data_IF_926881742999
#
_entry.id   IF_926881742999
#
_cell.length_a   1.000
_cell.length_b   1.000
_cell.length_c   1.000
_cell.angle_alpha   90.00
_cell.angle_beta   90.00
_cell.angle_gamma   90.00
#
_symmetry.space_group_name_H-M   'P 1'
#
loop_
_entity.id
_entity.type
_entity.pdbx_description
1 polymer ?
#
# COMPACT_ATOMS: atom_id res chain seq x y z
N UNK A 1 -8.41 0.53 -5.55
CA UNK A 1 -9.26 -0.18 -5.23
C UNK A 1 -9.16 -1.58 -4.51
N UNK A 2 -8.02 -2.71 -5.67
CA UNK A 2 -7.92 -4.18 -5.25
C UNK A 2 -7.32 -4.14 -3.80
N UNK A 3 -6.54 -3.20 -3.02
CA UNK A 3 -6.45 -2.96 -1.72
C UNK A 3 -7.08 -3.36 -0.78
N UNK A 4 -8.36 -2.78 -0.50
CA UNK A 4 -9.41 -2.47 0.35
C UNK A 4 -10.65 -4.07 0.41
N UNK A 5 -10.47 -4.91 -1.18
CA UNK A 5 -10.78 -6.09 -1.32
C UNK A 5 -10.01 -6.90 -1.28
N UNK A 6 -8.77 -7.26 -1.25
CA UNK A 6 -8.08 -7.90 -0.38
C UNK A 6 -8.20 -7.69 1.19
N UNK A 7 -8.11 -6.65 1.70
CA UNK A 7 -8.67 -6.73 3.13
C UNK A 7 -9.79 -7.46 3.34
N UNK A 8 -10.50 -7.79 2.99
CA UNK A 8 -12.12 -7.83 3.13
C UNK A 8 -12.43 -9.33 3.17
N UNK A 9 -11.66 -9.80 2.13
CA UNK A 9 -11.71 -11.25 1.57
C UNK A 9 -10.37 -12.32 2.37
N UNK A 10 -9.37 -10.89 2.75
CA UNK A 10 -8.33 -12.07 4.09
C UNK A 10 -9.37 -12.07 5.28
N UNK A 11 -10.14 -10.91 5.66
CA UNK A 11 -10.66 -11.27 6.84
C UNK A 11 -11.96 -11.85 6.81
N UNK A 12 -12.38 -11.99 5.29
CA UNK A 12 -13.59 -13.17 5.66
C UNK A 12 -12.97 -14.80 5.81
N UNK A 13 -12.20 -14.97 5.18
CA UNK A 13 -11.50 -16.11 4.84
C UNK A 13 -10.92 -16.54 6.46
N UNK A 14 -10.34 -15.64 7.24
CA UNK A 14 -9.86 -15.72 8.74
C UNK A 14 -11.02 -16.03 9.81
N UNK A 15 -12.01 -15.19 9.37
CA UNK A 15 -13.54 -15.65 9.81
C UNK A 15 -14.29 -17.19 9.92
N UNK A 16 -14.23 -17.16 8.36
CA UNK A 16 -14.93 -18.52 8.03
C UNK A 16 -13.90 -19.95 8.53
N UNK A 17 -12.47 -19.85 8.23
CA UNK A 17 -11.65 -20.60 8.97
C UNK A 17 -11.58 -20.98 10.52
N UNK A 18 -11.58 -19.45 11.22
CA UNK A 18 -11.92 -19.64 12.84
C UNK A 18 -13.72 -20.31 13.15
N UNK A 19 -14.59 -19.78 12.61
CA UNK A 19 -15.84 -20.09 12.61
C UNK A 19 -16.24 -21.71 12.51
N UNK A 20 -15.41 -22.16 11.40
CA UNK A 20 -15.23 -23.43 10.93
C UNK A 20 -14.49 -24.68 11.68
N UNK A 21 -13.54 -24.24 12.11
CA UNK A 21 -12.58 -25.00 13.38
C UNK A 21 -12.94 -25.05 14.51
N UNK A 22 -13.46 -24.34 15.14
CA UNK A 22 -14.20 -23.54 16.59
C UNK A 22 -15.38 -24.29 16.57
N UNK A 23 -16.15 -24.35 15.71
CA UNK A 23 -17.58 -25.01 15.82
C UNK A 23 -17.76 -26.47 14.90
N UNK A 24 -16.83 -26.75 14.43
CA UNK A 24 -16.51 -27.95 13.60
C UNK A 24 -17.30 -28.10 12.14
N UNK A 25 -17.67 -26.94 11.69
CA UNK A 25 -17.99 -26.98 10.54
C UNK A 25 -17.65 -26.80 9.39
N UNK A 26 -17.31 -28.01 8.44
CA UNK A 26 -16.74 -28.13 7.34
C UNK A 26 -17.38 -27.35 6.32
N UNK A 27 -18.32 -26.69 6.19
CA UNK A 27 -18.69 -26.29 5.08
C UNK A 27 -18.67 -24.84 5.26
N UNK A 28 -17.87 -23.97 6.61
CA UNK A 28 -17.52 -23.15 6.45
C UNK A 28 -15.82 -22.72 6.01
N UNK A 29 -14.95 -23.96 6.46
CA UNK A 29 -13.56 -24.17 6.29
C UNK A 29 -13.65 -24.52 4.55
N UNK A 30 -14.71 -25.18 4.16
CA UNK A 30 -14.62 -24.93 2.99
C UNK A 30 -14.81 -23.61 2.22
N UNK A 31 -15.64 -23.05 2.61
CA UNK A 31 -15.68 -21.58 2.11
C UNK A 31 -14.72 -20.62 2.20
N UNK A 32 -13.71 -20.74 3.27
CA UNK A 32 -12.50 -20.35 3.87
C UNK A 32 -11.54 -20.36 2.60
N UNK A 33 -11.26 -21.64 1.97
CA UNK A 33 -10.41 -21.79 0.87
C UNK A 33 -10.92 -21.54 -0.53
N UNK A 34 -11.92 -21.39 -0.46
CA UNK A 34 -13.07 -20.60 -1.55
C UNK A 34 -12.50 -18.95 -1.85
N UNK A 35 -12.46 -18.46 -0.51
CA UNK A 35 -12.43 -17.14 -0.42
C UNK A 35 -10.92 -16.82 -0.54
N UNK A 36 -10.04 -17.45 0.14
CA UNK A 36 -8.61 -17.47 -0.24
C UNK A 36 -8.40 -17.45 -1.44
N UNK A 37 -8.86 -18.63 -2.52
CA UNK A 37 -8.45 -18.78 -4.03
C UNK A 37 -9.00 -17.34 -4.79
N UNK A 38 -10.15 -17.29 -4.35
CA UNK A 38 -10.39 -15.95 -4.90
C UNK A 38 -9.63 -14.65 -5.07
N UNK A 39 -9.33 -14.22 -3.49
CA UNK A 39 -8.31 -13.32 -3.74
C UNK A 39 -7.37 -13.34 -4.12
N UNK A 40 -6.71 -14.54 -4.63
CA UNK A 40 -5.69 -14.65 -5.65
C UNK A 40 -5.67 -13.74 -6.82
N UNK A 41 -6.76 -13.62 -7.41
CA UNK A 41 -7.32 -12.20 -8.34
C UNK A 41 -7.42 -10.81 -8.17
N UNK A 42 -7.17 -10.94 -6.99
CA UNK A 42 -7.41 -9.60 -6.23
C UNK A 42 -6.03 -9.34 -6.53
N UNK A 43 -4.57 -9.92 -6.35
CA UNK A 43 -3.81 -9.50 -6.28
C UNK A 43 -2.75 -10.97 -5.99
N UNK A 44 -2.15 -11.16 -7.68
CA UNK A 44 -1.14 -12.58 -7.21
C UNK A 44 -0.13 -12.84 -6.38
N UNK A 45 0.21 -11.75 -5.30
CA UNK A 45 0.83 -12.04 -4.47
C UNK A 45 0.17 -12.53 -3.24
N UNK A 46 -1.34 -12.56 -3.29
CA UNK A 46 -2.06 -13.06 -1.91
C UNK A 46 -1.81 -14.42 -1.98
N UNK A 47 -1.61 -15.04 -3.57
CA UNK A 47 -1.15 -16.68 -3.06
C UNK A 47 0.13 -17.38 -1.84
N UNK A 48 0.56 -16.48 -1.18
CA UNK A 48 1.20 -16.40 0.11
C UNK A 48 0.39 -17.21 1.40
N UNK A 49 -0.94 -16.12 1.33
CA UNK A 49 -1.93 -16.16 2.03
C UNK A 49 -2.78 -17.84 2.45
N UNK A 50 -2.22 -18.42 1.38
CA UNK A 50 -2.50 -19.87 1.54
C UNK A 50 -2.04 -20.70 2.78
N UNK A 51 -0.58 -20.15 3.38
CA UNK A 51 -0.42 -20.27 4.94
C UNK A 51 -1.25 -20.65 5.90
N UNK A 52 -2.60 -19.58 5.83
CA UNK A 52 -3.61 -19.69 6.79
C UNK A 52 -4.31 -21.12 7.06
N UNK A 53 -3.92 -22.19 6.21
CA UNK A 53 -4.22 -23.47 6.22
C UNK A 53 -3.37 -24.25 7.24
N UNK A 54 -2.34 -23.06 7.33
CA UNK A 54 -1.53 -24.04 8.73
C UNK A 54 -2.35 -23.81 10.24
N UNK A 55 -3.65 -22.91 10.14
CA UNK A 55 -4.17 -23.05 11.56
C UNK A 55 -5.01 -24.14 11.54
N UNK A 56 -5.62 -24.78 10.28
CA UNK A 56 -6.25 -26.42 10.72
C UNK A 56 -5.08 -27.31 11.74
N UNK A 57 -3.74 -27.42 11.50
CA UNK A 57 -3.00 -28.47 12.10
C UNK A 57 -2.73 -27.67 13.54
N UNK A 58 -2.24 -26.40 13.90
CA UNK A 58 -2.07 -25.10 14.78
C UNK A 58 -3.33 -25.70 15.95
N UNK A 59 -4.74 -25.73 14.93
CA UNK A 59 -5.72 -25.94 16.47
C UNK A 59 -6.16 -27.62 16.61
N UNK A 60 -5.88 -28.40 15.90
CA UNK A 60 -6.82 -29.45 15.92
C UNK A 60 -5.38 -30.32 16.54
N UNK A 61 -4.25 -30.58 16.15
CA UNK A 61 -3.01 -31.19 16.94
C UNK A 61 -2.67 -30.23 17.89
N UNK A 62 -2.27 -29.54 17.57
CA UNK A 62 -1.21 -28.21 18.85
C UNK A 62 -2.21 -27.93 19.96
N UNK A 63 -3.68 -27.36 19.93
CA UNK A 63 -4.08 -27.16 20.98
C UNK A 63 -4.94 -27.69 21.65
N UNK A 64 -5.85 -28.51 20.54
CA UNK A 64 -6.55 -29.48 21.15
C UNK A 64 -6.22 -30.98 21.48
N UNK A 65 -4.97 -31.40 20.93
CA UNK A 65 -3.90 -32.70 21.44
C UNK A 65 -5.08 -33.46 20.84
N UNK A 66 -5.82 -33.66 19.26
CA UNK A 66 -6.29 -34.60 18.76
C UNK A 66 -5.14 -35.40 17.90
N UNK A 67 -5.21 -36.57 17.15
CA UNK A 67 -4.19 -36.98 16.55
C UNK A 67 -4.27 -36.54 15.04
N UNK A 68 -2.89 -36.42 14.63
CA UNK A 68 -2.62 -35.72 13.33
C UNK A 68 -3.60 -36.45 11.89
N UNK A 69 -3.88 -37.60 12.37
CA UNK A 69 -5.25 -37.97 11.23
C UNK A 69 -6.37 -36.98 11.02
N UNK A 70 -7.14 -36.83 12.00
CA UNK A 70 -8.16 -35.79 12.06
C UNK A 70 -7.89 -34.05 11.59
N UNK A 71 -6.45 -33.59 11.23
CA UNK A 71 -6.61 -32.41 10.72
C UNK A 71 -6.54 -32.67 9.11
N UNK A 72 -6.46 -34.33 8.66
CA UNK A 72 -6.67 -34.30 7.33
C UNK A 72 -7.85 -33.84 6.53
N UNK A 73 -9.11 -34.18 7.15
CA UNK A 73 -10.26 -34.18 6.58
C UNK A 73 -10.42 -32.58 6.44
N UNK A 74 -10.15 -31.94 7.45
CA UNK A 74 -10.66 -30.16 7.40
C UNK A 74 -9.71 -29.41 5.87
N UNK A 75 -8.23 -30.28 6.09
CA UNK A 75 -7.31 -29.51 4.86
C UNK A 75 -8.01 -30.05 3.54
N UNK A 76 -8.56 -31.10 3.61
CA UNK A 76 -9.20 -31.71 2.31
C UNK A 76 -10.42 -30.74 1.71
N UNK A 77 -11.38 -30.28 2.62
CA UNK A 77 -12.36 -29.80 2.66
C UNK A 77 -12.00 -28.10 2.52
N UNK A 78 -10.96 -27.71 3.19
CA UNK A 78 -10.11 -26.36 2.58
C UNK A 78 -9.93 -26.16 0.95
N UNK A 79 -9.23 -27.11 0.75
CA UNK A 79 -8.48 -27.19 -0.67
C UNK A 79 -9.44 -27.18 -1.37
N UNK A 80 -10.53 -28.63 -1.11
CA UNK A 80 -11.79 -28.38 -2.36
C UNK A 80 -12.50 -27.39 -2.23
N UNK A 81 -12.73 -26.29 -0.83
CA UNK A 81 -13.07 -24.83 -1.23
C UNK A 81 -12.46 -23.97 -2.27
N UNK A 82 -10.81 -24.50 -2.13
CA UNK A 82 -10.10 -23.70 -2.94
C UNK A 82 -10.14 -23.85 -4.06
N UNK A 83 -9.84 -25.25 -4.47
CA UNK A 83 -10.68 -25.39 -6.27
C UNK A 83 -12.21 -24.92 -6.90
N UNK A 84 -12.97 -24.92 -5.92
CA UNK A 84 -14.14 -24.45 -6.03
C UNK A 84 -14.25 -22.61 -6.13
N UNK A 85 -13.51 -21.83 -5.27
CA UNK A 85 -13.35 -20.56 -5.83
C UNK A 85 -12.25 -20.28 -6.90
N UNK A 86 -11.45 -21.09 -7.40
CA UNK A 86 -10.57 -21.05 -8.76
C UNK A 86 -11.54 -21.15 -9.56
N UNK A 87 -12.01 -22.42 -9.96
CA UNK A 87 -13.71 -22.67 -10.76
C UNK A 87 -14.67 -21.54 -11.19
N UNK A 88 -14.69 -21.04 -9.75
CA UNK A 88 -15.52 -19.91 -10.08
C UNK A 88 -15.39 -18.65 -10.71
N UNK A 89 -13.56 -18.28 -10.16
CA UNK A 89 -13.43 -17.38 -11.26
C UNK A 89 -13.05 -17.53 -12.64
N UNK A 90 -12.83 -18.59 -12.57
CA UNK A 90 -12.18 -19.03 -14.40
C UNK A 90 -14.00 -19.21 -14.74
N UNK A 91 -14.72 -19.48 -14.71
CA UNK A 91 -15.96 -19.40 -14.62
C UNK A 91 -16.59 -18.07 -15.59
N UNK A 92 -16.24 -17.21 -13.72
CA UNK A 92 -16.52 -15.46 -14.58
C UNK A 92 -16.17 -14.67 -15.78
N UNK A 93 -15.26 -15.39 -15.63
CA UNK A 93 -13.71 -14.48 -16.42
C UNK A 93 -14.15 -15.23 -18.10
N UNK A 94 -14.53 -16.67 -17.91
CA UNK A 94 -15.40 -17.25 -19.49
C UNK A 94 -16.70 -16.22 -19.81
N UNK A 95 -17.62 -16.28 -19.18
CA UNK A 95 -18.86 -15.30 -19.14
C UNK A 95 -18.76 -14.09 -19.68
N UNK A 96 -17.48 -13.56 -19.02
CA UNK A 96 -17.20 -12.07 -19.29
C UNK A 96 -16.58 -11.60 -20.40
N UNK A 97 -15.91 -13.29 -20.99
CA UNK A 97 -14.88 -12.99 -22.40
C UNK A 97 -13.37 -11.53 -21.90
N UNK A 98 -13.41 -12.22 -20.65
CA UNK A 98 -11.83 -11.16 -20.00
C UNK A 98 -10.91 -12.55 -19.74
N UNK A 99 -11.39 -13.76 -20.19
CA UNK A 99 -9.93 -14.46 -20.13
C UNK A 99 -8.70 -14.45 -20.63
N UNK A 100 -8.60 -13.95 -21.82
CA UNK A 100 -7.36 -13.42 -22.50
C UNK A 100 -6.66 -12.39 -21.99
N UNK A 101 -7.68 -11.42 -21.64
CA UNK A 101 -7.19 -9.99 -20.33
C UNK A 101 -6.17 -10.55 -19.52
N UNK A 102 -7.26 -11.13 -19.01
CA UNK A 102 -6.27 -11.83 -17.74
C UNK A 102 -5.16 -12.23 -17.90
N UNK A 103 -4.67 -13.58 -18.88
CA UNK A 103 -3.39 -14.11 -19.86
C UNK A 103 -2.74 -13.05 -19.51
N UNK A 104 -2.83 -12.08 -20.56
CA UNK A 104 -2.07 -10.58 -20.88
C UNK A 104 -1.41 -10.32 -19.58
N UNK A 105 -2.28 -10.22 -18.84
CA UNK A 105 -2.17 -9.08 -17.74
C UNK A 105 -0.98 -10.31 -16.33
N UNK A 106 -1.58 -11.22 -16.49
CA UNK A 106 -0.92 -12.35 -15.79
C UNK A 106 0.77 -12.56 -16.17
N UNK A 107 0.87 -12.43 -17.58
CA UNK A 107 2.38 -12.86 -18.30
C UNK A 107 2.59 -10.94 -17.98
N UNK A 108 2.34 -10.15 -17.98
CA UNK A 108 2.60 -8.79 -17.82
C UNK A 108 3.74 -8.56 -16.52
N UNK A 109 3.01 -8.76 -15.72
CA UNK A 109 3.35 -9.29 -13.84
C UNK A 109 4.28 -10.43 -14.17
N UNK A 110 4.35 -11.36 -15.03
CA UNK A 110 5.88 -12.38 -15.07
C UNK A 110 6.87 -11.32 -15.46
N UNK A 111 6.60 -11.02 -16.51
CA UNK A 111 7.82 -9.93 -17.38
C UNK A 111 8.42 -9.01 -16.12
N UNK A 112 7.53 -7.85 -15.58
CA UNK A 112 7.83 -7.27 -14.92
C UNK A 112 8.91 -7.85 -13.51
N UNK A 113 8.62 -8.95 -12.91
CA UNK A 113 9.45 -9.96 -12.05
C UNK A 113 11.02 -10.32 -12.78
N UNK A 114 10.97 -10.45 -14.06
CA UNK A 114 12.11 -11.23 -14.36
C UNK A 114 13.14 -9.66 -15.03
N UNK A 115 12.81 -8.39 -14.86
CA UNK A 115 13.72 -7.35 -15.50
C UNK A 115 14.39 -7.08 -14.67
N UNK A 116 15.90 -7.18 -14.66
CA UNK A 116 17.19 -6.72 -13.88
C UNK A 116 16.66 -5.22 -12.79
N UNK A 117 16.22 -4.20 -13.28
CA UNK A 117 16.00 -3.36 -13.22
C UNK A 117 14.50 -3.09 -12.96
N UNK A 118 13.87 -3.96 -12.66
CA UNK A 118 12.22 -3.48 -12.22
C UNK A 118 12.37 -4.05 -10.41
N UNK A 119 11.92 -2.98 -9.89
CA UNK A 119 11.28 -3.15 -8.28
C UNK A 119 10.36 -4.71 -8.22
N UNK A 120 9.94 -4.91 -9.01
CA UNK A 120 9.40 -6.31 -8.45
C UNK A 120 10.10 -7.40 -8.97
N UNK A 121 11.50 -7.76 -9.34
CA UNK A 121 12.19 -9.11 -9.42
C UNK A 121 12.17 -9.54 -7.71
N UNK A 122 11.89 -10.95 -7.32
CA UNK A 122 12.51 -11.52 -6.44
C UNK A 122 13.53 -11.22 -5.58
N UNK A 123 14.67 -11.17 -5.85
CA UNK A 123 15.70 -10.57 -5.21
C UNK A 123 15.46 -9.08 -3.77
N UNK A 124 14.99 -8.12 -5.08
CA UNK A 124 14.01 -6.90 -4.70
C UNK A 124 13.11 -6.99 -3.40
N UNK A 125 12.20 -7.86 -4.07
CA UNK A 125 11.25 -8.60 -2.76
C UNK A 125 11.53 -8.44 -1.48
N UNK A 126 12.31 -9.91 -1.77
CA UNK A 126 13.23 -10.08 -0.29
C UNK A 126 13.72 -8.92 0.21
N UNK A 127 14.64 -8.69 -0.30
CA UNK A 127 15.39 -7.82 0.28
C UNK A 127 14.44 -6.25 1.05
N UNK A 128 13.47 -5.54 0.36
CA UNK A 128 12.24 -4.74 0.84
C UNK A 128 11.55 -5.53 1.99
N UNK A 129 11.20 -6.72 2.22
CA UNK A 129 10.97 -7.72 3.02
C UNK A 129 11.72 -8.08 4.27
N UNK A 130 13.32 -8.01 4.06
CA UNK A 130 14.41 -8.02 5.47
C UNK A 130 14.07 -6.68 5.82
N UNK A 131 13.83 -5.61 4.59
CA UNK A 131 13.87 -3.87 5.32
C UNK A 131 13.17 -3.68 6.23
N UNK A 132 11.78 -4.17 5.65
CA UNK A 132 10.30 -3.80 6.46
C UNK A 132 10.50 -4.14 7.87
N UNK A 133 10.95 -5.84 7.96
CA UNK A 133 11.14 -6.11 9.41
C UNK A 133 12.06 -5.82 10.28
N UNK A 134 13.54 -5.41 9.97
CA UNK A 134 14.22 -4.39 10.66
C UNK A 134 13.59 -3.33 10.58
N UNK A 135 13.11 -2.64 10.09
CA UNK A 135 12.09 -1.52 10.39
C UNK A 135 11.36 -1.35 11.26
N UNK A 136 10.80 -2.68 11.41
CA UNK A 136 9.50 -2.97 12.52
C UNK A 136 10.66 -3.53 14.04
N UNK A 137 11.73 -3.92 13.97
CA UNK A 137 12.45 -4.07 15.18
C UNK A 137 12.87 -2.38 15.68
N UNK A 138 13.28 -1.85 14.75
CA UNK A 138 14.14 -0.82 15.13
C UNK A 138 12.89 0.16 15.51
N UNK A 139 11.96 0.44 15.16
CA UNK A 139 11.00 0.83 15.41
C UNK A 139 10.03 0.49 17.13
N UNK A 140 10.24 -0.77 17.51
CA UNK A 140 9.95 -1.22 18.46
C UNK A 140 10.76 -0.92 19.67
N UNK A 141 12.12 -1.12 19.14
CA UNK A 141 13.28 -0.46 20.28
C UNK A 141 13.17 0.63 20.63
N UNK A 142 12.83 1.73 19.69
CA UNK A 142 12.86 3.07 20.10
C UNK A 142 11.31 3.18 21.31
N UNK A 143 10.04 2.92 21.00
CA UNK A 143 9.12 2.51 21.73
C UNK A 143 8.88 2.16 22.83
N UNK A 144 10.02 0.87 22.88
CA UNK A 144 10.19 0.70 24.10
C UNK A 144 10.76 1.11 25.29
N UNK A 145 12.24 1.59 24.37
CA UNK A 145 13.18 2.60 25.33
C UNK A 145 11.91 4.10 25.65
N UNK A 146 11.30 4.27 24.70
CA UNK A 146 10.43 5.75 25.48
C UNK A 146 9.34 5.24 26.30
N UNK A 147 8.98 3.95 26.35
CA UNK A 147 7.77 3.84 27.37
C UNK A 147 8.95 3.29 28.76
N UNK A 148 10.04 2.98 28.71
CA UNK A 148 10.76 2.82 29.89
C UNK A 148 11.22 4.22 30.34
N UNK A 149 11.59 5.19 29.80
CA UNK A 149 11.86 5.98 30.22
C UNK A 149 10.91 7.62 30.81
N UNK A 150 9.73 7.15 30.44
CA UNK A 150 8.46 7.67 30.51
C UNK A 150 7.96 6.84 31.59
N UNK A 151 8.16 5.24 32.36
CA UNK A 151 7.87 4.75 33.33
C UNK A 151 8.53 4.90 34.23
N UNK A 152 10.09 5.20 34.35
CA UNK A 152 10.67 6.01 35.36
C UNK A 152 10.34 7.39 35.89
N UNK A 153 9.78 8.56 34.66
CA UNK A 153 9.93 9.76 35.43
C UNK A 153 8.03 9.61 35.84
N UNK A 154 7.20 8.45 36.07
CA UNK A 154 6.48 8.29 36.47
C UNK A 154 6.68 8.30 37.63
N UNK A 155 7.59 8.04 38.60
CA UNK A 155 7.95 7.82 39.69
C UNK A 155 7.92 8.82 40.51
N UNK A 156 8.72 10.22 39.49
CA UNK A 156 8.85 11.53 39.95
C UNK A 156 7.88 12.72 39.57
N UNK A 157 7.08 12.12 38.86
CA UNK A 157 5.98 13.44 38.40
C UNK A 157 4.62 12.84 38.78
N UNK A 158 4.72 11.21 39.55
CA UNK A 158 3.42 11.33 40.65
C UNK A 158 3.36 12.11 42.37
N UNK A 159 4.43 12.78 42.64
CA UNK A 159 4.51 13.58 43.74
C UNK A 159 4.31 14.66 43.54
N UNK A 160 4.18 15.24 42.02
CA UNK A 160 3.84 16.72 41.96
C UNK A 160 2.48 17.13 41.13
N UNK A 161 1.29 17.45 40.69
CA UNK A 161 0.52 17.91 40.08
C UNK A 161 0.85 18.44 39.02
N UNK A 162 1.62 19.30 39.05
CA UNK A 162 1.95 20.57 37.98
C UNK A 162 2.94 19.25 37.45
N UNK A 163 3.74 18.67 37.84
CA UNK A 163 4.87 17.82 36.86
C UNK A 163 4.56 16.79 36.35
N UNK A 164 3.05 16.45 36.87
CA UNK A 164 2.33 15.39 36.08
C UNK A 164 1.54 15.31 34.75
N UNK A 165 1.44 17.04 34.53
CA UNK A 165 0.80 17.57 33.35
C UNK A 165 1.64 17.87 32.16
N UNK A 166 3.11 18.37 32.46
CA UNK A 166 4.55 18.47 32.25
C UNK A 166 4.58 16.97 31.69
N UNK A 167 4.57 15.89 32.30
CA UNK A 167 5.07 14.80 31.72
C UNK A 167 4.24 14.25 31.18
N UNK A 168 2.43 13.98 31.29
CA UNK A 168 2.00 13.99 29.87
C UNK A 168 2.06 14.58 28.87
N UNK A 169 2.15 16.16 28.21
CA UNK A 169 2.31 16.49 27.59
C UNK A 169 3.55 16.00 26.86
N UNK A 170 4.81 16.16 27.73
CA UNK A 170 6.04 15.31 27.00
C UNK A 170 5.75 13.77 26.61
N UNK A 171 5.36 12.94 27.41
CA UNK A 171 4.85 11.61 26.59
C UNK A 171 4.35 11.74 25.70
N UNK A 172 2.82 12.06 25.32
CA UNK A 172 2.49 12.66 24.17
C UNK A 172 3.05 12.59 23.08
N UNK A 173 3.77 14.31 23.37
CA UNK A 173 4.81 14.38 22.20
C UNK A 173 6.06 13.61 21.78
N UNK A 174 6.18 12.19 22.39
CA UNK A 174 7.65 11.55 22.21
C UNK A 174 6.58 10.56 21.67
N UNK A 175 5.76 9.88 22.05
CA UNK A 175 5.00 9.05 20.90
C UNK A 175 4.39 9.24 20.07
N UNK A 176 4.18 10.71 19.82
CA UNK A 176 3.53 11.53 18.58
C UNK A 176 4.91 11.53 17.96
N UNK A 177 5.96 11.77 18.01
CA UNK A 177 7.60 11.98 17.27
C UNK A 177 7.63 10.15 16.81
N UNK A 178 7.92 9.54 17.77
CA UNK A 178 7.98 7.83 17.12
C UNK A 178 6.55 7.77 16.40
N UNK A 179 5.69 7.93 16.40
CA UNK A 179 4.75 7.91 14.96
C UNK A 179 4.98 8.62 13.71
N UNK A 180 5.68 9.84 13.66
CA UNK A 180 5.67 10.61 12.73
C UNK A 180 6.58 10.04 11.66
N UNK A 181 7.33 9.30 12.06
CA UNK A 181 8.87 8.90 11.09
C UNK A 181 7.98 7.80 10.09
N UNK A 182 7.66 6.98 10.68
CA UNK A 182 6.78 5.47 9.83
C UNK A 182 5.68 4.92 11.05
N UNK A 183 4.85 5.56 10.80
CA UNK A 183 3.35 4.97 11.68
C UNK A 183 2.98 3.43 11.36
N UNK A 184 3.19 2.80 10.62
CA UNK A 184 3.35 1.73 10.24
C UNK A 184 3.70 -0.02 10.87
N UNK A 185 4.24 0.43 11.14
CA UNK A 185 6.16 -0.21 11.65
C UNK A 185 5.26 -0.23 12.96
N UNK A 186 5.89 0.55 14.32
CA UNK A 186 5.83 0.47 15.32
C UNK A 186 3.98 -0.04 15.77
N UNK A 187 3.23 0.16 14.74
CA UNK A 187 1.57 -0.41 14.94
C UNK A 187 1.95 -1.83 14.84
N UNK A 188 2.55 -2.50 13.59
CA UNK A 188 3.01 -3.82 13.03
C UNK A 188 4.22 -4.30 14.14
N UNK A 189 4.85 -3.83 15.21
CA UNK A 189 5.53 -4.41 16.29
C UNK A 189 5.03 -4.54 17.11
N UNK A 190 3.97 -3.39 17.87
CA UNK A 190 2.89 -3.95 18.91
C UNK A 190 2.07 -4.80 18.20
N UNK A 191 1.57 -5.40 17.36
CA UNK A 191 0.61 -6.03 16.42
C UNK A 191 1.46 -7.72 17.09
N UNK A 192 2.85 -7.65 16.44
CA UNK A 192 3.69 -8.96 16.89
C UNK A 192 4.01 -9.18 18.11
N UNK A 193 4.30 -8.50 18.71
CA UNK A 193 4.57 -8.61 20.27
C UNK A 193 2.74 -9.19 21.00
N UNK A 194 1.73 -8.64 20.45
CA UNK A 194 0.55 -9.11 21.10
C UNK A 194 0.35 -10.34 20.84
N UNK A 195 0.58 -10.78 19.36
CA UNK A 195 -0.40 -12.49 19.10
C UNK A 195 1.01 -13.07 19.49
N UNK A 196 2.19 -12.42 19.73
CA UNK A 196 3.35 -13.93 20.61
C UNK A 196 2.79 -14.07 21.50
N UNK A 197 2.35 -12.82 22.71
CA UNK A 197 2.19 -12.91 24.20
C UNK A 197 1.17 -13.31 24.24
N UNK A 198 -0.35 -13.54 23.47
CA UNK A 198 -1.31 -14.15 23.19
C UNK A 198 -1.29 -15.74 22.85
N UNK A 199 -0.14 -16.52 21.99
CA UNK A 199 0.40 -17.23 21.99
C UNK A 199 0.94 -18.34 22.88
N UNK A 200 1.82 -17.59 23.76
CA UNK A 200 2.55 -17.86 25.00
C UNK A 200 1.59 -17.84 25.94
N UNK A 201 0.54 -17.00 26.22
CA UNK A 201 0.68 -16.94 27.85
C UNK A 201 -1.06 -18.27 27.62
N UNK A 202 -1.49 -18.25 29.23
CA UNK A 202 -2.85 -19.31 29.41
C UNK A 202 -3.70 -18.47 28.32
N UNK A 203 -4.69 -18.89 27.29
CA UNK A 203 -5.69 -17.89 26.91
C UNK A 203 -6.62 -19.35 26.17
N UNK A 204 -7.63 -18.89 26.09
CA UNK A 204 -8.58 -19.87 25.75
C UNK A 204 -7.91 -20.33 23.83
N UNK A 205 -8.62 -21.37 23.67
CA UNK A 205 -8.16 -22.17 22.24
C UNK A 205 -8.56 -21.67 21.04
N UNK A 206 -9.80 -20.84 21.61
CA UNK A 206 -10.32 -19.99 20.33
C UNK A 206 -9.34 -18.63 20.03
N UNK A 207 -8.76 -17.99 21.00
CA UNK A 207 -8.53 -16.83 21.25
C UNK A 207 -6.93 -17.22 20.90
N UNK A 208 -6.24 -18.20 20.88
CA UNK A 208 -4.64 -18.68 20.42
C UNK A 208 -5.18 -18.70 18.81
N UNK A 209 -6.28 -19.40 17.83
CA UNK A 209 -6.56 -19.59 17.49
C UNK A 209 -6.20 -17.90 16.04
N UNK A 210 -6.99 -17.30 16.82
CA UNK A 210 -7.05 -15.94 16.21
C UNK A 210 -5.90 -15.16 16.41
N UNK A 211 -5.04 -15.38 17.31
CA UNK A 211 -3.88 -14.69 17.30
C UNK A 211 -2.90 -15.54 16.28
N UNK A 212 -2.82 -16.26 16.03
CA UNK A 212 -2.36 -17.52 14.59
C UNK A 212 -2.35 -17.24 13.53
N UNK A 213 -3.76 -16.98 13.23
CA UNK A 213 -4.38 -16.45 11.85
C UNK A 213 -4.01 -15.38 11.66
N UNK A 214 -4.35 -13.91 12.74
CA UNK A 214 -3.49 -12.62 12.57
C UNK A 214 -2.49 -12.72 12.20
N UNK A 215 -1.21 -13.71 13.17
CA UNK A 215 0.08 -13.42 12.77
C UNK A 215 0.50 -14.16 11.21
N UNK A 216 -0.35 -15.03 10.72
CA UNK A 216 0.07 -15.85 9.13
C UNK A 216 -0.76 -14.36 8.49
N UNK A 217 -1.69 -13.95 8.92
CA UNK A 217 -1.63 -12.55 7.79
C UNK A 217 -0.76 -11.56 7.73
N UNK A 218 -0.34 -11.08 9.17
CA UNK A 218 0.75 -10.04 9.34
C UNK A 218 2.07 -10.25 8.15
N UNK A 219 2.48 -11.72 8.68
CA UNK A 219 3.91 -12.02 8.32
C UNK A 219 3.70 -12.41 6.72
N UNK A 220 2.75 -13.19 6.33
CA UNK A 220 2.50 -13.21 4.45
C UNK A 220 1.86 -12.67 3.55
N UNK A 221 0.59 -11.68 4.37
CA UNK A 221 0.07 -10.84 3.17
C UNK A 221 0.94 -9.50 3.00
N UNK A 222 1.81 -8.86 3.35
CA UNK A 222 2.67 -8.08 2.89
C UNK A 222 4.07 -9.10 1.76
N UNK A 223 4.21 -9.93 1.64
CA UNK A 223 5.27 -10.76 0.92
C UNK A 223 4.61 -10.80 -0.39
N UNK A 224 5.64 -10.30 -1.34
CA UNK A 224 5.41 -10.59 -2.94
C UNK A 224 5.10 -8.85 -3.09
N UNK A 225 4.92 -7.96 -2.47
CA UNK A 225 4.79 -6.12 -2.63
C UNK A 225 6.00 -5.55 -2.70
N UNK A 226 5.90 -4.34 -3.37
CA UNK A 226 7.26 -3.31 -4.01
C UNK A 226 7.89 -3.06 -2.61
N UNK A 227 6.27 -2.48 -1.76
CA UNK A 227 6.46 -2.04 -0.44
C UNK A 227 5.90 -2.61 1.09
N UNK A 228 6.01 -3.85 0.72
CA UNK A 228 5.84 -4.94 1.63
C UNK A 228 4.79 -4.03 2.76
N UNK A 229 4.80 -3.61 3.68
CA UNK A 229 4.35 -3.53 4.95
C UNK A 229 3.53 -2.21 5.25
N UNK A 230 4.42 -1.11 4.40
CA UNK A 230 4.22 0.33 4.02
C UNK A 230 2.49 -0.08 3.10
N UNK A 231 2.95 -0.63 1.91
CA UNK A 231 1.41 -0.54 1.11
C UNK A 231 0.54 -1.96 1.05
N UNK A 232 0.41 -2.24 2.34
CA UNK A 232 -0.49 -4.04 2.39
C UNK A 232 -0.56 -4.00 3.92
N UNK A 233 0.36 -3.70 4.74
CA UNK A 233 0.38 -3.81 5.76
C UNK A 233 -1.04 -3.17 6.72
N UNK A 234 -1.60 -2.47 6.54
CA UNK A 234 -2.22 -1.32 6.98
C UNK A 234 -3.48 -2.13 7.11
N UNK A 235 -4.00 -3.32 6.27
CA UNK A 235 -4.66 -3.99 6.52
C UNK A 235 -5.10 -5.62 7.45
N UNK A 236 -3.66 -5.60 7.46
CA UNK A 236 -3.46 -6.68 9.10
C UNK A 236 -4.61 -5.88 10.07
N UNK A 237 -4.11 -4.49 10.43
CA UNK A 237 -4.11 -3.49 11.56
C UNK A 237 -5.51 -4.17 11.84
N UNK A 238 -6.81 -4.83 11.01
CA UNK A 238 -8.18 -4.39 11.85
C UNK A 238 -7.97 -5.78 12.50
N UNK A 239 -7.09 -6.60 12.76
CA UNK A 239 -6.91 -7.75 13.53
C UNK A 239 -6.14 -7.48 14.71
N UNK A 240 -5.36 -6.61 14.54
CA UNK A 240 -4.12 -6.23 15.33
C UNK A 240 -5.12 -5.88 16.90
N UNK A 241 -5.69 -4.55 16.80
CA UNK A 241 -5.80 -3.02 17.42
C UNK A 241 -7.03 -4.01 18.07
N UNK A 242 -7.67 -4.84 18.03
CA UNK A 242 -8.71 -5.55 18.78
C UNK A 242 -7.97 -6.37 19.73
N UNK A 243 -6.79 -7.42 19.14
CA UNK A 243 -6.25 -8.54 19.97
C UNK A 243 -5.13 -7.89 20.99
N UNK A 244 -4.29 -6.38 20.59
CA UNK A 244 -3.69 -5.75 21.31
C UNK A 244 -4.60 -5.22 22.59
N UNK A 245 -5.61 -4.29 22.23
CA UNK A 245 -6.20 -4.11 23.88
C UNK A 245 -6.52 -5.31 24.37
N UNK A 246 -6.97 -6.35 23.97
CA UNK A 246 -7.41 -7.66 24.35
C UNK A 246 -6.07 -8.05 25.46
N UNK A 247 -4.71 -8.40 24.99
CA UNK A 247 -3.62 -8.78 25.32
C UNK A 247 -3.28 -7.41 26.64
N UNK A 248 -3.80 -6.58 26.47
CA UNK A 248 -3.46 -5.36 27.30
C UNK A 248 -4.18 -5.36 28.49
N UNK A 249 -5.33 -5.34 28.50
CA UNK A 249 -6.45 -5.37 29.37
C UNK A 249 -6.41 -6.74 30.54
N UNK A 250 -6.09 -7.91 29.56
CA UNK A 250 -5.64 -9.04 30.63
C UNK A 250 -3.88 -9.12 31.22
N UNK A 251 -3.05 -8.36 30.56
CA UNK A 251 -1.99 -7.93 31.01
C UNK A 251 -2.34 -7.35 32.08
N UNK A 252 -3.24 -6.17 32.60
CA UNK A 252 -3.53 -4.93 32.90
C UNK A 252 -4.34 -6.02 34.33
N UNK A 253 -5.06 -6.94 34.40
CA UNK A 253 -5.92 -7.13 35.75
C UNK A 253 -4.69 -8.30 36.48
N UNK A 254 -3.64 -8.85 36.07
CA UNK A 254 -2.50 -9.49 36.51
C UNK A 254 -1.54 -8.38 37.49
N UNK A 255 -1.06 -7.00 36.50
CA UNK A 255 -0.75 -6.21 37.07
C UNK A 255 -1.22 -4.56 37.60
N UNK A 256 -2.33 -4.67 37.85
CA UNK A 256 -3.43 -3.52 38.47
C UNK A 256 -3.98 -4.52 39.97
N UNK A 257 -3.56 -5.85 40.42
CA UNK A 257 -3.63 -5.90 41.32
C UNK A 257 -2.62 -5.37 42.23
N UNK A 258 -1.82 -5.17 42.08
CA UNK A 258 -0.79 -4.11 42.36
C UNK A 258 -1.03 -2.75 41.58
N UNK A 259 -1.36 -1.46 42.54
CA UNK A 259 -1.93 -0.01 42.41
C UNK A 259 -0.66 0.16 41.63
N UNK A 260 -0.27 0.11 40.01
CA UNK A 260 0.52 0.12 39.91
C UNK A 260 -0.18 1.21 38.33
N UNK A 261 -0.46 2.49 38.72
CA UNK A 261 -1.15 3.64 38.16
C UNK A 261 -0.28 3.96 36.65
N UNK A 262 1.47 3.52 36.60
CA UNK A 262 1.94 4.15 35.74
C UNK A 262 1.69 3.35 34.30
N UNK A 263 1.58 2.26 34.30
CA UNK A 263 1.44 1.65 32.45
C UNK A 263 0.14 2.13 32.22
N UNK A 264 -1.21 2.51 32.64
CA UNK A 264 -2.40 2.96 32.03
C UNK A 264 -2.10 4.11 31.32
N UNK A 265 -1.50 5.28 32.66
CA UNK A 265 -1.37 6.47 31.94
C UNK A 265 -0.26 6.69 30.24
N UNK A 266 0.82 5.84 30.50
CA UNK A 266 1.59 5.69 29.21
C UNK A 266 0.86 4.91 28.47
N UNK A 267 -0.07 3.68 28.52
CA UNK A 267 -0.51 3.51 26.73
C UNK A 267 -1.65 4.66 26.40
N UNK A 268 -2.29 5.18 27.55
CA UNK A 268 -3.34 6.20 27.27
C UNK A 268 -2.21 7.95 26.38
N UNK A 269 -1.63 7.88 26.68
CA UNK A 269 -0.33 9.11 26.26
C UNK A 269 0.32 8.28 24.91
N UNK A 270 0.40 7.25 24.59
CA UNK A 270 0.52 6.66 22.97
C UNK A 270 -0.64 6.67 21.89
N UNK A 271 -1.65 6.17 23.29
CA UNK A 271 -2.95 6.76 21.76
C UNK A 271 -2.89 7.79 21.54
N UNK A 272 -3.32 8.85 22.78
CA UNK A 272 -3.21 10.12 22.13
C UNK A 272 -2.50 10.49 21.21
N UNK A 273 -0.96 10.21 21.62
CA UNK A 273 0.21 10.83 20.81
C UNK A 273 -0.10 10.30 19.11
N UNK A 274 -0.65 9.13 19.14
CA UNK A 274 -0.98 8.47 17.83
C UNK A 274 -2.01 9.54 17.08
N UNK A 275 -3.03 9.31 18.11
CA UNK A 275 -4.18 10.36 16.81
C UNK A 275 -3.70 11.91 16.74
N UNK A 276 -2.89 12.25 17.65
CA UNK A 276 -3.07 13.73 17.87
C UNK A 276 -1.76 13.74 16.16
N UNK A 277 -0.80 12.75 15.82
CA UNK A 277 -0.15 12.88 14.56
C UNK A 277 -1.30 12.46 13.52
N UNK A 278 -2.05 11.32 13.60
CA UNK A 278 -2.89 11.24 12.64
C UNK A 278 -3.62 12.35 12.72
N UNK A 279 -4.31 13.08 13.15
CA UNK A 279 -4.87 14.13 12.91
C UNK A 279 -4.35 15.59 11.85
N UNK A 280 -3.02 15.62 12.77
CA UNK A 280 -2.13 16.66 11.79
C UNK A 280 -1.72 16.09 10.71
N UNK A 281 -1.18 14.89 10.30
CA UNK A 281 -1.44 14.43 8.91
C UNK A 281 -2.38 14.41 8.34
N UNK A 282 -3.72 14.07 8.70
CA UNK A 282 -4.61 14.18 7.64
C UNK A 282 -5.14 15.78 7.23
N UNK A 283 -5.11 16.43 8.50
CA UNK A 283 -4.93 18.07 8.38
C UNK A 283 -3.79 18.56 7.33
N UNK A 284 -2.75 18.16 7.20
CA UNK A 284 -1.84 18.71 6.51
C UNK A 284 -1.15 17.85 5.28
N UNK A 285 -2.04 16.78 4.83
CA UNK A 285 -1.29 16.09 3.94
C UNK A 285 -2.94 15.45 2.98
N UNK A 286 -2.29 15.60 1.34
CA UNK A 286 -3.80 15.43 0.88
C UNK A 286 -2.90 14.67 -0.25
N UNK A 287 -2.62 13.48 -0.21
CA UNK A 287 -1.76 12.11 -1.24
C UNK A 287 -1.04 13.13 -2.46
N UNK A 288 0.05 13.44 -2.22
CA UNK A 288 1.12 14.04 -3.08
C UNK A 288 0.66 15.76 -2.97
N UNK A 289 -0.20 16.26 -2.49
CA UNK A 289 -0.49 17.25 -1.99
C UNK A 289 -0.35 18.02 -0.58
N UNK A 290 1.00 18.14 -0.27
CA UNK A 290 1.14 18.60 0.73
C UNK A 290 0.28 20.16 1.52
N UNK A 291 1.01 20.54 3.10
CA UNK A 291 0.18 21.44 3.22
C UNK A 291 -1.34 21.56 3.86
N UNK A 292 -1.48 22.86 4.60
CA UNK A 292 -2.81 22.76 5.66
C UNK A 292 -4.12 22.43 4.51
N UNK A 293 -4.84 21.52 4.66
CA UNK A 293 -6.45 22.06 4.21
C UNK A 293 -7.04 23.02 3.72
N UNK A 294 -7.05 24.03 5.38
CA UNK A 294 -7.30 25.57 4.75
C UNK A 294 -7.33 26.38 3.96
N UNK A 295 -6.00 25.63 3.49
CA UNK A 295 -5.30 26.64 2.17
C UNK A 295 -5.70 26.12 0.62
N UNK A 296 -6.13 24.24 0.74
CA UNK A 296 -6.97 24.21 -0.53
C UNK A 296 -8.35 24.10 -0.84
N UNK A 297 -8.42 25.57 -1.44
CA UNK A 297 -9.72 26.29 -1.60
C UNK A 297 -9.51 26.70 -3.33
N UNK A 298 -9.13 25.66 -4.38
CA UNK A 298 -8.47 26.63 -5.46
C UNK A 298 -8.62 25.10 -6.21
N UNK A 299 -9.42 25.41 -7.84
CA UNK A 299 -9.99 24.64 -8.06
C UNK A 299 -9.38 24.15 -9.92
N UNK A 300 -8.83 23.00 -10.38
CA UNK A 300 -8.71 23.05 -11.75
C UNK A 300 -9.91 23.13 -12.72
N UNK A 301 -9.68 23.75 -13.63
CA UNK A 301 -10.46 24.03 -14.97
C UNK A 301 -10.93 23.10 -15.15
N UNK A 302 -11.42 21.83 -14.98
CA UNK A 302 -12.03 20.87 -15.73
C UNK A 302 -13.12 20.27 -15.14
N UNK A 303 -14.62 19.94 -16.00
CA UNK A 303 -15.18 19.35 -15.60
C UNK A 303 -14.88 17.96 -14.88
N UNK A 304 -13.82 17.37 -15.08
CA UNK A 304 -13.61 16.14 -14.13
C UNK A 304 -12.95 16.61 -12.56
N UNK A 305 -12.45 17.67 -12.68
CA UNK A 305 -11.94 17.73 -11.94
C UNK A 305 -12.98 18.75 -10.50
N UNK A 306 -14.17 18.91 -10.67
CA UNK A 306 -15.54 19.24 -10.29
C UNK A 306 -15.07 19.27 -8.72
N UNK A 307 -15.29 19.92 -7.96
CA UNK A 307 -15.12 19.90 -6.32
C UNK A 307 -13.84 19.04 -6.06
N UNK A 308 -13.23 19.04 -6.73
CA UNK A 308 -11.60 18.92 -6.16
C UNK A 308 -10.84 20.59 -5.96
N UNK A 309 -10.16 20.73 -4.56
CA UNK A 309 -9.77 21.24 -4.40
C UNK A 309 -8.46 21.13 -3.70
N UNK A 310 -7.31 22.54 -4.63
CA UNK A 310 -5.48 22.01 -4.48
C UNK A 310 -5.48 23.51 -3.75
N UNK A 311 -4.25 23.77 -4.08
CA UNK A 311 -3.22 24.89 -3.60
C UNK A 311 -3.31 26.16 -4.71
N UNK A 312 -3.63 26.67 -4.13
CA UNK A 312 -3.04 28.08 -5.34
C UNK A 312 -2.40 27.62 -6.57
N UNK A 313 -1.28 27.76 -6.07
CA UNK A 313 -0.01 27.27 -7.17
C UNK A 313 -0.22 26.13 -8.11
N UNK A 314 -0.70 25.00 -7.52
CA UNK A 314 -1.04 23.82 -8.32
C UNK A 314 -2.04 23.95 -9.23
N UNK A 315 -3.11 24.43 -8.72
CA UNK A 315 -4.36 24.85 -9.14
C UNK A 315 -3.96 25.98 -10.62
N UNK A 316 -3.11 26.78 -10.59
CA UNK A 316 -2.68 27.86 -11.45
C UNK A 316 -1.56 27.14 -12.80
N UNK A 317 -0.88 26.19 -12.05
CA UNK A 317 0.40 25.59 -12.74
C UNK A 317 -0.49 24.88 -14.13
N UNK A 318 -1.43 23.97 -13.41
CA UNK A 318 -2.38 22.91 -14.04
C UNK A 318 -3.14 23.28 -15.20
N UNK A 319 -3.93 24.70 -14.77
CA UNK A 319 -4.77 25.76 -15.40
C UNK A 319 -4.47 26.18 -16.50
N UNK A 320 -2.72 26.18 -16.27
CA UNK A 320 -1.76 27.34 -17.51
C UNK A 320 -1.90 26.16 -18.62
N UNK A 321 -1.74 25.21 -17.87
CA UNK A 321 -1.34 23.83 -19.07
C UNK A 321 -2.32 23.48 -19.84
N UNK A 322 -3.49 23.28 -19.42
CA UNK A 322 -4.87 22.91 -19.94
C UNK A 322 -5.12 24.16 -20.61
N UNK A 323 -5.14 25.54 -20.52
CA UNK A 323 -5.48 26.60 -21.28
C UNK A 323 -4.68 26.18 -22.55
N UNK A 324 -3.52 26.06 -22.64
CA UNK A 324 -2.30 26.06 -23.64
C UNK A 324 -2.56 25.09 -24.51
N UNK A 325 -2.81 23.47 -23.50
CA UNK A 325 -3.22 22.18 -24.86
C UNK A 325 -4.83 22.06 -25.41
N UNK A 326 -5.34 22.85 -25.08
CA UNK A 326 -6.64 22.64 -25.68
C UNK A 326 -6.18 23.49 -27.00
N UNK A 327 -5.64 24.09 -27.56
CA UNK A 327 -5.67 24.06 -28.98
C UNK A 327 -4.65 23.07 -29.66
N UNK A 328 -4.30 22.48 -29.20
CA UNK A 328 -3.46 20.90 -29.85
C UNK A 328 -4.04 19.17 -29.88
N UNK A 329 -5.21 19.25 -28.92
CA UNK A 329 -5.93 17.96 -28.72
C UNK A 329 -7.44 18.11 -28.51
N UNK A 330 -8.02 17.22 -29.02
CA UNK A 330 -9.70 17.23 -28.70
C UNK A 330 -9.88 15.83 -28.28
N UNK A 331 -11.51 15.84 -27.29
CA UNK A 331 -12.22 14.47 -26.74
C UNK A 331 -11.47 13.57 -27.92
N UNK A 332 -11.36 12.44 -26.77
CA UNK A 332 -10.48 10.92 -27.28
C UNK A 332 -9.05 11.27 -28.20
N UNK A 333 -8.76 12.35 -28.35
CA UNK A 333 -7.13 11.99 -29.35
C UNK A 333 -6.16 10.93 -28.75
N UNK A 334 -5.35 10.67 -29.04
CA UNK A 334 -4.10 9.76 -28.57
C UNK A 334 -2.89 11.29 -27.80
N UNK A 335 -2.93 10.96 -26.91
CA UNK A 335 -1.96 11.99 -25.74
C UNK A 335 -0.57 11.19 -25.76
N UNK A 336 0.26 11.69 -25.57
CA UNK A 336 1.50 11.48 -24.66
C UNK A 336 1.98 11.95 -23.22
N UNK A 337 1.29 11.70 -22.19
CA UNK A 337 1.22 12.97 -20.89
C UNK A 337 2.72 11.86 -20.30
N UNK A 338 3.95 12.63 -20.50
CA UNK A 338 5.00 12.30 -19.75
C UNK A 338 5.74 12.97 -18.89
N UNK A 339 5.81 12.55 -17.58
CA UNK A 339 6.07 11.32 -16.91
C UNK A 339 5.34 10.64 -15.79
N UNK A 340 5.43 11.74 -15.07
CA UNK A 340 4.35 11.32 -13.09
C UNK A 340 3.40 12.02 -13.59
N UNK A 341 2.44 12.07 -14.80
CA UNK A 341 1.38 13.00 -14.46
C UNK A 341 -0.05 12.56 -15.37
N UNK A 342 -0.29 11.43 -14.79
CA UNK A 342 -1.65 10.50 -15.67
C UNK A 342 -2.59 11.27 -15.60
N UNK A 343 -2.90 11.95 -14.78
CA UNK A 343 -4.11 13.29 -14.06
C UNK A 343 -4.69 14.01 -15.79
N UNK A 344 -3.96 13.94 -16.64
CA UNK A 344 -3.73 15.16 -17.59
C UNK A 344 -4.82 14.43 -18.99
N UNK A 345 -4.63 13.48 -18.83
CA UNK A 345 -5.40 12.29 -19.58
C UNK A 345 -7.23 12.44 -19.15
N UNK A 346 -7.54 12.54 -18.40
CA UNK A 346 -8.74 12.51 -17.67
C UNK A 346 -9.02 14.16 -17.60
N UNK A 347 -8.16 14.90 -17.26
CA UNK A 347 -8.62 16.71 -17.56
C UNK A 347 -8.63 16.71 -18.89
N UNK A 348 -8.51 16.24 -19.69
CA UNK A 348 -8.08 16.24 -21.41
C UNK A 348 -9.33 15.28 -21.98
N UNK A 349 -9.39 14.22 -21.52
CA UNK A 349 -10.40 12.96 -22.14
C UNK A 349 -9.95 12.46 -23.09
N UNK A 350 -8.69 12.33 -22.78
CA UNK A 350 -7.69 11.47 -23.96
C UNK A 350 -7.34 10.50 -23.36
N UNK A 351 -6.71 9.65 -24.76
CA UNK A 351 -6.52 7.92 -25.00
C UNK A 351 -4.92 8.17 -24.54
N UNK A 352 -4.22 7.53 -23.89
CA UNK A 352 -3.13 7.20 -23.94
C UNK A 352 -2.63 6.43 -24.74
N UNK A 353 -0.90 7.40 -25.57
CA UNK A 353 -0.66 6.78 -27.20
C UNK A 353 -0.27 5.16 -26.47
N UNK A 354 0.72 5.62 -25.42
CA UNK A 354 1.14 3.98 -24.54
C UNK A 354 0.65 3.12 -23.97
N UNK A 355 -1.23 3.41 -24.20
CA UNK A 355 -1.88 2.52 -23.94
C UNK A 355 -2.00 1.71 -21.83
N UNK A 356 -1.53 3.07 -21.49
CA UNK A 356 -1.32 3.76 -20.12
C UNK A 356 -1.34 5.12 -19.74
N UNK A 357 -2.13 5.17 -19.04
CA UNK A 357 -1.72 6.74 -18.57
C UNK A 357 -0.63 7.07 -18.10
N UNK A 358 0.06 6.11 -17.23
CA UNK A 358 0.66 6.35 -16.46
C UNK A 358 2.30 6.02 -16.70
N UNK A 359 2.84 6.55 -17.15
CA UNK A 359 4.27 5.72 -18.30
C UNK A 359 5.56 5.48 -17.01
N UNK A 360 5.35 6.17 -16.09
CA UNK A 360 6.40 5.71 -14.74
C UNK A 360 6.34 4.75 -14.45
N UNK A 361 5.41 3.98 -14.41
CA UNK A 361 5.80 2.89 -13.54
C UNK A 361 6.36 1.66 -15.20
N UNK A 362 6.43 1.68 -16.46
CA UNK A 362 7.47 0.85 -17.20
C UNK A 362 8.36 1.30 -16.75
N UNK A 363 9.19 -0.13 -17.13
CA UNK A 363 10.58 -0.08 -16.91
C UNK A 363 10.72 0.04 -18.67
N UNK A 364 12.50 0.18 -19.00
CA UNK A 364 12.46 1.14 -19.98
C UNK A 364 12.46 0.42 -21.19
N UNK A 365 12.62 -1.25 -20.73
CA UNK A 365 12.22 -2.25 -22.02
C UNK A 365 10.73 -1.99 -22.70
N UNK A 366 9.79 -2.15 -21.30
CA UNK A 366 8.63 -1.83 -21.45
C UNK A 366 7.85 -0.99 -22.19
N UNK A 367 8.55 0.47 -21.57
CA UNK A 367 8.22 1.92 -22.35
C UNK A 367 8.62 2.25 -23.67
N UNK A 368 9.57 1.41 -24.16
CA UNK A 368 10.36 1.33 -25.63
C UNK A 368 8.99 0.54 -26.64
N UNK A 369 8.71 -0.45 -25.88
CA UNK A 369 7.86 -1.73 -26.21
C UNK A 369 6.27 -1.01 -26.96
N UNK A 370 6.02 -0.91 -25.73
CA UNK A 370 4.86 0.35 -26.04
C UNK A 370 4.67 1.34 -26.83
N UNK A 371 5.73 2.51 -26.94
CA UNK A 371 6.08 3.39 -27.77
C UNK A 371 6.00 2.67 -29.50
N UNK A 372 6.99 1.81 -29.66
CA UNK A 372 6.22 1.00 -30.81
C UNK A 372 5.08 0.46 -31.19
N UNK A 373 4.35 -0.04 -30.18
CA UNK A 373 3.58 -0.60 -30.61
C UNK A 373 2.31 0.90 -30.67
N UNK A 374 2.64 1.69 -29.96
CA UNK A 374 1.74 3.14 -30.21
C UNK A 374 1.63 3.46 -32.00
N UNK A 375 3.34 3.63 -32.41
CA UNK A 375 3.45 3.90 -33.48
C UNK A 375 3.87 2.74 -34.41
N UNK A 376 3.06 1.56 -34.37
CA UNK A 376 2.25 0.67 -35.19
C UNK A 376 0.80 0.32 -35.40
N UNK A 377 0.21 0.73 -34.01
CA UNK A 377 -1.73 0.94 -34.21
C UNK A 377 -2.05 2.03 -34.22
N UNK A 378 -1.74 2.62 -34.17
CA UNK A 378 -2.17 4.11 -34.12
C UNK A 378 -1.52 5.24 -35.29
N UNK A 379 -2.20 5.38 -36.67
CA UNK A 379 -1.77 5.95 -37.70
C UNK A 379 -1.37 7.03 -37.09
N UNK A 380 -1.88 8.01 -36.39
CA UNK A 380 -1.23 9.47 -36.14
C UNK A 380 -0.54 9.66 -34.72
N UNK A 381 0.32 10.28 -34.54
CA UNK A 381 1.50 10.55 -33.65
C UNK A 381 0.80 11.79 -32.82
N UNK A 382 0.88 11.45 -31.33
CA UNK A 382 0.56 11.97 -30.29
C UNK A 382 1.08 13.29 -30.36
N UNK A 383 -0.11 14.42 -29.46
CA UNK A 383 0.77 15.45 -28.72
C UNK A 383 1.43 14.77 -27.42
N UNK A 384 2.53 15.54 -27.14
CA UNK A 384 3.36 14.77 -25.69
C UNK A 384 3.40 16.28 -24.86
N UNK A 385 2.97 16.01 -23.68
CA UNK A 385 3.20 17.00 -23.00
C UNK A 385 3.97 16.41 -21.74
N UNK A 386 5.20 16.84 -21.80
CA UNK A 386 6.62 16.59 -21.20
C UNK A 386 6.20 17.70 -19.77
N UNK A 387 6.09 17.27 -18.70
CA UNK A 387 6.50 17.52 -17.20
C UNK A 387 8.26 17.81 -17.02
N UNK A 388 9.11 19.07 -16.47
CA UNK A 388 9.72 19.03 -16.22
C UNK A 388 10.38 18.94 -14.36
N UNK A 389 9.06 18.80 -14.05
CA UNK A 389 9.39 18.82 -12.05
C UNK A 389 8.67 17.38 -11.58
N UNK A 390 9.24 17.24 -10.48
CA UNK A 390 8.25 15.56 -9.54
C UNK A 390 7.21 16.16 -9.29
N UNK A 391 6.16 15.12 -9.00
CA UNK A 391 5.12 15.31 -8.91
C UNK A 391 4.69 13.80 -7.95
N UNK A 392 5.82 13.15 -7.54
CA UNK A 392 5.27 12.19 -6.42
C UNK A 392 6.29 12.45 -5.38
N UNK A 393 5.30 11.89 -4.14
CA UNK A 393 5.91 12.47 -2.95
C UNK A 393 5.53 13.91 -2.82
N UNK A 394 6.34 14.59 -3.35
CA UNK A 394 6.19 15.92 -3.08
C UNK A 394 5.92 16.67 -4.47
N UNK A 395 5.60 17.83 -4.76
CA UNK A 395 5.30 18.84 -5.78
C UNK A 395 6.28 19.76 -5.99
N UNK A 396 7.29 19.41 -6.09
CA UNK A 396 8.64 20.04 -6.51
C UNK A 396 8.94 21.59 -7.41
N UNK A 397 9.92 21.98 -6.96
CA UNK A 397 10.11 23.36 -7.88
C UNK A 397 10.77 22.80 -9.68
N UNK A 398 10.48 23.29 -10.62
CA UNK A 398 11.19 22.53 -11.82
C UNK A 398 12.40 22.36 -12.01
N UNK A 399 13.05 21.18 -12.57
CA UNK A 399 14.15 20.62 -12.91
C UNK A 399 14.59 20.93 -14.17
N UNK A 400 15.89 21.87 -14.51
CA UNK A 400 16.56 21.96 -15.30
C UNK A 400 16.76 21.10 -16.50
N UNK A 401 17.60 20.00 -15.58
CA UNK A 401 18.22 18.87 -16.43
C UNK A 401 16.88 17.40 -16.06
N UNK A 402 15.86 17.76 -16.22
CA UNK A 402 14.73 16.60 -16.18
C UNK A 402 14.55 15.48 -17.02
N UNK A 403 15.19 15.82 -18.56
CA UNK A 403 15.44 14.73 -19.65
C UNK A 403 17.01 14.18 -19.42
N UNK A 404 17.41 14.48 -18.58
CA UNK A 404 18.60 14.04 -18.97
C UNK A 404 19.28 12.41 -18.86
N UNK A 405 19.38 12.06 -19.85
CA UNK A 405 20.08 10.47 -20.15
C UNK A 405 21.01 10.02 -18.91
N UNK A 406 21.69 10.83 -18.57
CA UNK A 406 23.08 10.56 -17.59
C UNK A 406 22.86 10.95 -16.22
N UNK A 407 21.86 10.67 -15.32
CA UNK A 407 21.06 10.75 -14.29
C UNK A 407 21.45 9.48 -13.69
N UNK A 408 21.93 9.25 -12.55
CA UNK A 408 21.46 7.75 -11.69
C UNK A 408 20.18 7.61 -11.30
N UNK A 409 20.08 6.33 -12.12
CA UNK A 409 18.53 5.99 -11.80
C UNK A 409 18.39 5.64 -10.02
N UNK A 410 17.11 5.61 -9.83
CA UNK A 410 16.09 5.73 -8.61
C UNK A 410 15.35 5.46 -8.32
N UNK A 411 14.57 5.68 -7.19
CA UNK A 411 12.95 5.22 -7.17
C UNK A 411 12.06 5.98 -7.65
N UNK A 412 12.36 7.51 -8.10
CA UNK A 412 11.64 7.99 -9.01
C UNK A 412 12.18 8.29 -10.70
N UNK A 413 13.60 8.08 -10.78
CA UNK A 413 14.01 8.12 -12.27
C UNK A 413 14.60 7.19 -12.88
N UNK A 414 14.36 6.92 -13.75
CA UNK A 414 14.62 6.06 -15.20
C UNK A 414 15.55 6.61 -16.11
N UNK A 415 16.79 6.56 -16.18
CA UNK A 415 17.75 6.61 -17.40
C UNK A 415 17.19 6.15 -19.24
N UNK A 416 16.76 4.98 -18.61
CA UNK A 416 16.40 4.31 -20.13
C UNK A 416 15.21 4.77 -20.16
N UNK A 417 13.87 4.89 -19.21
CA UNK A 417 13.01 5.50 -20.31
C UNK A 417 13.24 6.66 -20.53
N UNK A 418 13.91 7.88 -20.17
CA UNK A 418 14.06 8.99 -20.70
C UNK A 418 14.64 9.16 -22.28
N UNK A 419 15.52 8.22 -21.96
CA UNK A 419 16.29 7.49 -23.28
C UNK A 419 15.41 7.61 -24.65
N UNK A 420 14.82 6.47 -23.97
CA UNK A 420 13.05 5.83 -24.64
C UNK A 420 12.36 7.23 -25.61
N UNK A 421 12.40 7.82 -24.62
CA UNK A 421 11.61 9.48 -24.55
C UNK A 421 12.04 10.12 -25.42
N UNK A 422 13.56 10.45 -24.93
CA UNK A 422 14.27 11.44 -25.91
C UNK A 422 14.39 10.88 -27.81
N UNK A 423 14.91 9.81 -27.70
CA UNK A 423 14.76 8.81 -29.23
C UNK A 423 13.39 8.89 -29.36
N UNK A 424 12.39 8.45 -29.01
CA UNK A 424 10.94 8.72 -30.14
C UNK A 424 10.65 10.35 -30.33
N UNK A 425 11.08 11.24 -29.67
CA UNK A 425 11.38 12.81 -29.78
C UNK A 425 11.95 12.76 -31.02
N UNK A 426 13.20 12.52 -31.24
CA UNK A 426 14.24 12.79 -32.08
C UNK A 426 14.02 12.15 -33.44
N UNK A 427 13.28 10.68 -33.26
CA UNK A 427 12.64 10.03 -34.37
C UNK A 427 12.10 10.67 -35.61
N UNK A 428 10.79 10.85 -34.49
CA UNK A 428 10.01 11.30 -34.96
C UNK A 428 9.53 12.98 -35.28
N UNK A 429 10.45 13.71 -35.44
CA UNK A 429 10.64 15.07 -35.93
C UNK A 429 9.99 15.96 -34.99
N UNK A 430 9.77 15.64 -33.72
CA UNK A 430 8.93 16.35 -32.72
C UNK A 430 9.41 18.28 -32.21
N UNK A 431 9.00 19.06 -32.80
CA UNK A 431 9.47 20.39 -32.26
C UNK A 431 8.52 20.65 -31.00
N UNK A 432 9.14 21.74 -30.26
CA UNK A 432 8.50 22.33 -28.70
C UNK A 432 7.44 23.44 -29.36
N UNK A 433 6.60 23.19 -29.50
CA UNK A 433 5.09 24.28 -30.10
C UNK A 433 4.69 25.25 -28.65
N UNK A 434 4.64 24.70 -27.43
CA UNK A 434 4.62 25.83 -26.07
C UNK A 434 5.52 25.41 -25.21
N UNK A 435 5.92 25.98 -23.84
CA UNK A 435 6.83 25.69 -23.10
C UNK A 435 6.46 26.89 -21.78
N UNK A 436 6.47 26.48 -20.55
CA UNK A 436 6.19 27.69 -19.24
C UNK A 436 7.30 26.89 -18.17
N UNK A 437 7.66 27.49 -17.72
CA UNK A 437 8.43 26.69 -15.87
C UNK A 437 8.12 25.38 -15.83
N UNK A 438 6.85 24.83 -15.93
CA UNK A 438 6.71 23.74 -15.39
C UNK A 438 6.63 22.22 -16.83
N UNK A 439 6.39 22.71 -18.15
CA UNK A 439 5.67 21.83 -19.03
C UNK A 439 6.24 22.25 -20.27
N UNK A 440 6.73 21.18 -21.11
CA UNK A 440 6.58 21.38 -22.90
C UNK A 440 5.78 20.61 -23.44
N UNK A 441 5.15 21.40 -24.13
CA UNK A 441 4.43 20.65 -25.67
C UNK A 441 5.02 20.64 -26.93
N UNK A 442 5.11 19.29 -26.97
CA UNK A 442 5.58 19.41 -28.61
C UNK A 442 4.60 18.67 -29.38
N UNK A 443 5.08 18.88 -30.78
CA UNK A 443 4.19 18.36 -30.93
C UNK A 443 5.48 17.98 -32.84
N UNK A 444 4.71 16.02 -33.50
CA UNK A 444 5.48 16.62 -34.73
C UNK A 444 5.18 17.13 -35.72
N UNK A 445 6.14 16.75 -36.76
CA UNK A 445 6.49 17.95 -37.79
C UNK A 445 5.74 16.57 -39.03
N UNK A 446 6.21 15.17 -38.72
CA UNK A 446 5.56 14.57 -39.04
C UNK A 446 3.85 14.63 -39.80
N UNK A 447 3.19 13.95 -40.28
CA UNK A 447 2.10 13.40 -40.27
C UNK A 447 1.48 12.00 -39.88
#
# INVERSE_FOLDING_TARGET
YHNHLTALLSICAIYALHQGLVNNKLKLITLSGCIVAINVFTRLPNATFFIVVLAIPFYIYFLQKFSILKVVKPILYCGLGSLLGFAMVFGLLLIFNQFEIMKLAIAGGFDLGNAADSSHNFGSLLRMYIYNYTAVFKSMATFILTGLLLFGLTFIARKHKSLYVIWYAMAIALFAYNFKVDTIFPIYGLMLISTYFLLVTKQPETIKLLAFLTFCMAFFLPFGNDGGIYNIGYMSVWLVIPLFIHSVLKGQNKWLTNRNYGLGHIMLAMVLGFFFIQFYKIFNEAYFDGGSRLEKTYVIKSDMAKHIYTTKERADIVNDLLVNLDDFVDDDDYLLAYDKIPMIHFLTKTRPYVHNPWPWIYDSSSFERHLKRGENEIDVLPIIVQQKFETIVDFEEPVNDYMAEGKVNDSRYNAGRTKAMNDFIKRNDYTIVWSNSHFNIYKSIKK
#
